data_IF_363131590379
#
_entry.id   IF_363131590379
#
_cell.length_a   1.000
_cell.length_b   1.000
_cell.length_c   1.000
_cell.angle_alpha   90.00
_cell.angle_beta   90.00
_cell.angle_gamma   90.00
#
_symmetry.space_group_name_H-M   'P 1'
#
loop_
_entity.id
_entity.type
_entity.pdbx_description
1 polymer ?
#
# COMPACT_ATOMS: atom_id res chain seq x y z
N UNK A 1 18.16 -13.14 -2.68
CA UNK A 1 16.77 -13.90 -3.02
C UNK A 1 15.71 -12.91 -2.01
N UNK A 2 14.92 -12.37 -2.99
CA UNK A 2 13.76 -11.20 -1.92
C UNK A 2 12.49 -12.31 -2.18
N UNK A 3 11.62 -12.17 -0.60
CA UNK A 3 10.35 -12.43 -0.16
C UNK A 3 9.33 -11.86 0.55
N UNK A 4 8.39 -12.06 0.25
CA UNK A 4 7.25 -11.14 0.33
C UNK A 4 6.11 -11.80 1.16
N UNK A 5 5.54 -11.22 2.29
CA UNK A 5 4.43 -12.19 3.19
C UNK A 5 3.69 -11.07 3.48
N UNK A 6 2.28 -11.31 3.05
CA UNK A 6 1.37 -10.24 3.41
C UNK A 6 0.12 -11.09 4.34
N UNK A 7 0.13 -10.82 5.55
CA UNK A 7 -0.96 -10.81 6.86
C UNK A 7 -1.44 -9.97 7.24
N UNK A 8 -3.40 -10.15 6.83
CA UNK A 8 -4.07 -8.86 7.15
C UNK A 8 -3.52 -7.79 6.98
N UNK A 9 -3.36 -6.84 7.84
CA UNK A 9 -2.86 -5.40 6.95
C UNK A 9 -1.21 -4.90 7.32
N UNK A 10 -0.30 -5.91 7.26
CA UNK A 10 0.87 -6.36 7.49
C UNK A 10 1.59 -7.07 6.19
N UNK A 11 2.56 -5.74 5.66
CA UNK A 11 3.20 -6.47 5.03
C UNK A 11 4.92 -6.27 4.98
N UNK A 12 5.64 -7.66 4.56
CA UNK A 12 6.67 -7.42 5.39
C UNK A 12 7.66 -7.98 3.49
N UNK A 13 8.86 -7.40 3.75
CA UNK A 13 9.40 -7.78 2.21
C UNK A 13 11.22 -7.65 2.73
N UNK A 14 11.68 -8.90 2.29
CA UNK A 14 12.61 -9.35 2.73
C UNK A 14 13.76 -9.61 1.42
N UNK A 15 14.78 -9.57 1.70
CA UNK A 15 15.86 -9.72 0.76
C UNK A 15 17.60 -9.82 1.80
N UNK A 16 17.38 -11.22 1.42
CA UNK A 16 18.13 -12.43 2.05
C UNK A 16 19.78 -12.48 0.80
N UNK A 17 20.02 -11.58 0.27
CA UNK A 17 20.86 -11.93 -0.61
C UNK A 17 22.40 -11.96 0.11
N UNK A 18 23.51 -12.65 0.02
CA UNK A 18 24.51 -12.30 -0.01
C UNK A 18 24.62 -12.54 1.55
N UNK A 19 23.58 -13.26 1.92
CA UNK A 19 23.88 -13.71 3.68
C UNK A 19 23.57 -12.51 4.57
N UNK A 20 22.60 -11.71 4.15
CA UNK A 20 22.57 -10.61 4.70
C UNK A 20 21.31 -10.40 4.85
N UNK A 21 20.16 -10.19 5.59
CA UNK A 21 18.86 -10.33 6.37
C UNK A 21 18.46 -9.36 6.32
N UNK A 22 17.94 -8.30 5.17
CA UNK A 22 17.69 -6.91 5.36
C UNK A 22 16.19 -7.23 5.07
N UNK A 23 14.99 -6.60 5.70
CA UNK A 23 13.72 -6.12 5.22
C UNK A 23 13.06 -5.08 5.45
N UNK A 24 12.01 -5.03 5.35
CA UNK A 24 10.88 -3.67 6.38
C UNK A 24 9.66 -4.65 6.16
N UNK A 25 8.93 -3.89 7.08
CA UNK A 25 7.47 -4.19 7.52
C UNK A 25 6.77 -2.93 7.36
N UNK A 26 5.60 -2.89 6.64
CA UNK A 26 4.79 -2.21 6.54
C UNK A 26 3.57 -2.34 6.78
N UNK A 27 3.27 -1.39 7.90
CA UNK A 27 1.66 -1.82 8.47
C UNK A 27 0.71 -0.60 7.80
N UNK A 28 -0.55 -1.25 7.01
CA UNK A 28 -1.00 -0.10 6.44
C UNK A 28 -2.80 -0.41 7.04
N UNK A 29 -2.78 -0.17 8.23
CA UNK A 29 -4.60 -0.80 8.93
C UNK A 29 -5.26 0.73 8.02
N UNK A 30 -6.44 0.42 8.02
CA UNK A 30 -7.06 2.12 7.63
C UNK A 30 -7.20 2.22 6.07
N UNK A 31 -6.11 1.61 5.39
CA UNK A 31 -6.21 1.74 4.14
C UNK A 31 -6.94 0.41 3.55
N UNK A 32 -7.40 0.40 2.18
CA UNK A 32 -8.04 -0.66 1.96
C UNK A 32 -7.61 -1.25 0.77
N UNK A 33 -6.07 -0.91 0.21
CA UNK A 33 -5.62 -1.32 -1.03
C UNK A 33 -4.05 -1.08 -0.66
N UNK A 34 -3.48 -2.16 -0.86
CA UNK A 34 -1.93 -1.79 -1.23
C UNK A 34 -1.72 -1.92 -2.13
N UNK A 35 -0.99 -1.56 -3.33
CA UNK A 35 0.04 -2.03 -4.26
C UNK A 35 1.60 -2.05 -3.98
N UNK A 36 1.86 -3.05 -4.85
CA UNK A 36 3.11 -3.47 -4.93
C UNK A 36 3.51 -3.70 -6.30
N UNK A 37 4.42 -2.82 -7.07
CA UNK A 37 5.47 -3.10 -8.07
C UNK A 37 6.85 -2.48 -8.34
N UNK A 38 7.66 -3.03 -9.71
CA UNK A 38 8.80 -2.84 -9.30
C UNK A 38 8.82 -2.67 -11.29
N UNK A 39 10.27 -2.17 -11.58
CA UNK A 39 10.68 -2.18 -12.91
C UNK A 39 11.68 -3.43 -12.75
N UNK A 40 11.33 -4.37 -13.97
CA UNK A 40 11.72 -5.30 -14.50
C UNK A 40 13.63 -5.06 -14.47
N UNK A 41 14.03 -4.23 -14.59
CA UNK A 41 15.59 -4.06 -14.58
C UNK A 41 15.71 -2.91 -13.77
N UNK A 42 14.61 -2.68 -12.58
CA UNK A 42 15.16 -1.62 -11.48
C UNK A 42 15.32 -2.62 -9.78
N UNK A 43 16.14 -1.86 -9.55
CA UNK A 43 16.87 -2.12 -8.09
C UNK A 43 16.19 -1.53 -6.86
N UNK A 44 14.82 -1.56 -7.23
CA UNK A 44 13.82 -1.13 -6.29
C UNK A 44 12.19 -1.71 -6.05
N UNK A 45 11.71 -1.57 -5.34
CA UNK A 45 10.30 -2.06 -5.02
C UNK A 45 9.32 -0.73 -4.35
N UNK A 46 7.86 -0.64 -5.40
CA UNK A 46 6.98 0.38 -4.65
C UNK A 46 5.87 -0.40 -3.51
N UNK A 47 5.73 -0.44 -2.22
CA UNK A 47 4.64 -0.60 -1.62
C UNK A 47 3.57 0.90 -1.31
N UNK A 48 2.72 0.58 -1.87
CA UNK A 48 1.80 1.74 -1.59
C UNK A 48 0.54 1.61 -0.87
N UNK A 49 0.40 2.08 0.47
CA UNK A 49 -1.09 2.09 0.85
C UNK A 49 -2.29 2.67 0.16
N UNK A 50 -3.36 2.65 -0.55
CA UNK A 50 -4.17 3.98 -1.23
C UNK A 50 -5.31 3.46 -0.59
N UNK A 51 -5.96 4.94 -0.35
CA UNK A 51 -7.26 5.19 -0.13
C UNK A 51 -8.59 5.06 -0.96
N UNK A 52 -7.89 4.93 -1.97
CA UNK A 52 -8.91 4.40 -3.19
C UNK A 52 -8.03 4.22 -4.31
N UNK A 53 -8.83 4.03 -5.92
CA UNK A 53 -8.28 3.42 -6.91
C UNK A 53 -8.50 4.26 -7.61
N UNK A 54 -7.91 3.89 -9.28
CA UNK A 54 -7.81 4.49 -10.24
C UNK A 54 -8.87 4.20 -10.60
N UNK A 55 -9.55 5.42 -11.87
CA UNK A 55 -11.13 4.94 -12.63
C UNK A 55 -10.87 3.70 -13.16
N UNK A 56 -12.42 2.54 -12.95
CA UNK A 56 -12.76 1.54 -13.39
C UNK A 56 -13.37 2.23 -14.72
N UNK A 57 -13.41 0.89 -15.50
CA UNK A 57 -14.78 1.07 -16.46
C UNK A 57 -15.91 0.98 -16.20
N UNK A 58 -16.36 0.79 -15.06
CA UNK A 58 -17.41 0.52 -14.14
C UNK A 58 -17.92 1.71 -13.34
N UNK A 59 -17.35 2.80 -13.67
CA UNK A 59 -17.64 4.15 -12.74
C UNK A 59 -18.65 5.18 -14.08
N UNK A 60 -19.15 5.98 -13.07
CA UNK A 60 -20.73 6.93 -13.22
C UNK A 60 -19.47 8.50 -13.40
N UNK A 61 -18.11 8.64 -13.35
CA UNK A 61 -17.60 9.65 -13.21
C UNK A 61 -17.93 11.01 -12.18
N UNK A 62 -18.55 10.11 -11.46
CA UNK A 62 -18.87 11.00 -10.44
C UNK A 62 -17.59 10.74 -8.95
N UNK A 63 -17.07 11.43 -8.40
CA UNK A 63 -16.01 11.53 -7.40
C UNK A 63 -16.57 10.91 -6.43
N UNK A 64 -17.57 10.95 -5.29
CA UNK A 64 -18.08 10.29 -4.96
C UNK A 64 -18.03 8.50 -4.65
N UNK A 65 -18.40 8.56 -6.15
CA UNK A 65 -19.37 7.13 -6.21
C UNK A 65 -17.88 6.06 -6.32
N UNK A 66 -16.63 6.49 -6.07
CA UNK A 66 -15.47 6.53 -6.72
C UNK A 66 -14.91 5.12 -5.78
N UNK A 67 -14.49 3.55 -5.80
CA UNK A 67 -14.96 2.74 -4.70
C UNK A 67 -13.47 2.92 -3.85
N UNK A 68 -13.47 2.80 -2.57
CA UNK A 68 -12.52 2.61 -1.55
C UNK A 68 -12.36 4.57 -1.66
N UNK A 69 -13.59 5.32 -2.18
CA UNK A 69 -13.69 6.73 -1.79
C UNK A 69 -13.60 7.51 -0.01
N UNK A 70 -12.92 8.22 -0.16
CA UNK A 70 -12.61 8.46 1.97
C UNK A 70 -13.60 10.01 1.57
N UNK A 71 -14.62 9.83 2.05
CA UNK A 71 -15.63 11.17 2.39
C UNK A 71 -15.25 11.85 3.40
N UNK A 72 -14.74 13.38 3.89
CA UNK A 72 -14.85 14.13 4.97
C UNK A 72 -16.12 15.26 4.79
N UNK A 73 -16.75 14.90 5.84
CA UNK A 73 -17.75 16.18 5.96
C UNK A 73 -17.28 17.29 6.02
N UNK A 74 -18.25 18.45 6.19
CA UNK A 74 -17.40 19.51 6.62
C UNK A 74 -16.90 19.65 8.04
N UNK A 75 -15.95 20.63 8.08
CA UNK A 75 -15.45 20.10 9.79
C UNK A 75 -14.88 19.10 10.20
N UNK A 76 -15.07 18.00 9.22
CA UNK A 76 -14.64 16.71 9.89
C UNK A 76 -13.34 15.94 9.70
N UNK A 77 -12.58 15.73 10.46
CA UNK A 77 -11.30 15.50 10.47
C UNK A 77 -10.94 14.10 10.38
N UNK A 78 -10.53 13.47 9.16
CA UNK A 78 -10.10 12.04 9.12
C UNK A 78 -8.76 11.55 8.57
N UNK A 79 -8.27 10.89 9.73
CA UNK A 79 -6.83 10.28 9.97
C UNK A 79 -6.55 9.04 9.40
N UNK A 80 -5.20 9.19 8.18
CA UNK A 80 -4.87 8.02 7.29
C UNK A 80 -3.36 7.77 8.07
N UNK A 81 -3.09 6.61 8.46
CA UNK A 81 -1.34 6.46 9.05
C UNK A 81 -0.96 4.89 8.20
N UNK A 82 0.34 5.02 8.19
CA UNK A 82 1.43 3.76 7.94
C UNK A 82 2.31 3.76 8.96
N UNK A 83 2.99 2.70 9.14
CA UNK A 83 4.09 2.79 9.72
C UNK A 83 5.17 1.57 8.78
N UNK A 84 6.34 2.14 8.96
CA UNK A 84 7.17 1.47 8.08
C UNK A 84 8.54 1.14 9.12
N UNK A 85 9.05 -0.19 9.23
CA UNK A 85 9.84 -0.84 10.31
C UNK A 85 10.81 -1.31 9.40
N UNK A 86 11.94 -0.76 10.15
CA UNK A 86 13.28 -1.42 9.26
C UNK A 86 13.36 -2.94 10.01
N UNK A 87 13.80 -3.93 9.35
CA UNK A 87 13.92 -5.09 10.20
C UNK A 87 15.39 -5.62 10.31
#
# INVERSE_FOLDING_TARGET
EISACLVGSEMCIRDSKKGEDKGVRLSFEGFPYLIVWSKPEGDFVAVEPWGGLSTCSDEDDVLEHKRGCLIAKPKETIVRSFTIEIL
#
